data_IF_130402870532
#
_entry.id   IF_130402870532
#
_cell.length_a   1.000
_cell.length_b   1.000
_cell.length_c   1.000
_cell.angle_alpha   90.00
_cell.angle_beta   90.00
_cell.angle_gamma   90.00
#
_symmetry.space_group_name_H-M   'P 1'
#
loop_
_entity.id
_entity.type
_entity.pdbx_description
1 polymer ?
#
# COMPACT_ATOMS: atom_id res chain seq x y z
N UNK A 1 -14.16 50.64 -9.85
CA UNK A 1 -14.23 49.38 -10.60
C UNK A 1 -13.26 48.70 -9.75
N UNK A 2 -13.92 48.20 -8.59
CA UNK A 2 -12.46 47.25 -7.75
C UNK A 2 -12.50 45.94 -8.33
N UNK A 3 -11.56 45.68 -8.83
CA UNK A 3 -10.73 44.31 -9.24
C UNK A 3 -10.62 43.50 -7.78
N UNK A 4 -11.43 42.62 -7.61
CA UNK A 4 -11.40 41.95 -6.80
C UNK A 4 -10.17 40.78 -7.03
N UNK A 5 -9.10 40.57 -6.04
CA UNK A 5 -7.93 40.00 -6.79
C UNK A 5 -8.76 38.40 -6.83
N UNK A 6 -8.59 38.22 -7.52
CA UNK A 6 -9.07 36.55 -8.13
C UNK A 6 -8.03 35.55 -7.19
N UNK A 7 -8.65 35.08 -6.17
CA UNK A 7 -8.50 34.38 -5.39
C UNK A 7 -7.27 33.22 -5.79
N UNK A 8 -6.46 32.77 -5.75
CA UNK A 8 -5.56 32.25 -6.82
C UNK A 8 -5.65 30.58 -5.92
N UNK A 9 -6.53 29.88 -6.50
CA UNK A 9 -6.58 28.57 -6.43
C UNK A 9 -5.11 27.54 -6.51
N UNK A 10 -5.35 27.02 -5.27
CA UNK A 10 -3.99 26.23 -4.88
C UNK A 10 -4.52 25.21 -4.47
N UNK A 11 -3.10 24.16 -5.43
CA UNK A 11 -3.32 22.98 -4.96
C UNK A 11 -2.62 22.32 -4.31
N UNK A 12 -2.57 22.16 -2.78
CA UNK A 12 -2.23 21.59 -1.46
C UNK A 12 -2.05 20.16 -1.49
N UNK A 13 -0.68 19.61 -1.46
CA UNK A 13 -0.48 18.21 -0.95
C UNK A 13 -0.63 17.98 0.54
N UNK A 14 -0.93 16.82 1.14
CA UNK A 14 -1.78 16.50 2.60
C UNK A 14 -0.65 15.54 3.17
N UNK A 15 -1.03 14.10 2.65
CA UNK A 15 -0.70 13.03 2.88
C UNK A 15 0.20 12.30 2.09
N UNK A 16 1.41 11.74 2.28
CA UNK A 16 2.23 11.28 2.75
C UNK A 16 3.23 13.11 2.80
N UNK A 17 3.13 13.85 3.80
CA UNK A 17 4.29 15.22 4.09
C UNK A 17 4.95 15.00 3.41
N UNK A 18 6.04 16.18 2.86
CA UNK A 18 6.81 16.19 2.39
C UNK A 18 8.64 16.13 2.93
N UNK A 19 8.99 14.96 2.49
CA UNK A 19 10.14 14.28 3.40
C UNK A 19 10.12 13.85 4.31
N UNK A 20 8.36 12.83 4.46
CA UNK A 20 7.99 11.84 5.33
C UNK A 20 8.53 10.69 5.47
N UNK A 21 8.70 9.97 6.46
CA UNK A 21 9.05 8.69 6.20
C UNK A 21 7.83 7.57 6.78
N UNK A 22 6.83 7.11 5.75
CA UNK A 22 6.08 6.76 6.21
C UNK A 22 6.21 5.12 6.12
N UNK A 23 5.51 4.22 6.76
CA UNK A 23 5.38 2.39 7.54
C UNK A 23 4.44 1.94 6.18
N UNK A 24 3.75 2.50 5.93
CA UNK A 24 2.73 1.43 5.19
C UNK A 24 3.09 1.88 3.72
N UNK A 25 3.16 0.13 2.71
CA UNK A 25 3.35 0.39 1.38
C UNK A 25 2.00 1.05 0.79
N UNK A 26 1.07 0.63 1.08
CA UNK A 26 -0.20 1.58 0.50
C UNK A 26 -0.61 2.98 0.87
N UNK A 27 -0.03 3.77 1.39
CA UNK A 27 -0.29 5.40 1.38
C UNK A 27 -1.56 5.83 1.06
N UNK A 28 -2.57 6.47 1.37
CA UNK A 28 -3.41 6.92 1.03
C UNK A 28 -3.16 8.39 0.54
N UNK A 29 -2.86 8.53 -0.35
CA UNK A 29 -1.99 10.07 -1.33
C UNK A 29 -3.56 11.14 -0.83
N UNK A 30 -3.10 12.26 -0.07
CA UNK A 30 -4.27 13.26 0.06
C UNK A 30 -3.58 14.49 -0.21
N UNK A 31 -5.00 15.39 -1.03
CA UNK A 31 -4.32 16.80 -1.54
C UNK A 31 -5.84 17.36 -0.67
N UNK A 32 -5.89 18.94 -1.18
CA UNK A 32 -6.65 19.62 -0.86
C UNK A 32 -6.73 20.40 -2.13
N UNK A 33 -7.74 21.08 -2.52
CA UNK A 33 -7.66 22.40 -3.56
C UNK A 33 -8.31 23.59 -3.11
N UNK A 34 -7.64 24.57 -2.79
CA UNK A 34 -8.09 26.09 -1.65
C UNK A 34 -9.49 26.77 -2.25
N UNK A 35 -9.97 26.60 -3.31
CA UNK A 35 -11.07 26.75 -3.69
C UNK A 35 -12.40 26.44 -2.83
N UNK A 36 -13.02 27.41 -1.63
CA UNK A 36 -13.68 26.94 -0.45
C UNK A 36 -14.81 26.11 -1.25
N UNK A 37 -15.77 25.81 -1.80
CA UNK A 37 -16.24 25.00 -2.56
C UNK A 37 -16.85 24.84 -3.93
N UNK A 38 -15.74 25.00 -4.21
CA UNK A 38 -15.85 24.24 -5.79
C UNK A 38 -15.63 22.77 -6.09
N UNK A 39 -16.95 22.50 -6.33
CA UNK A 39 -16.89 21.16 -7.14
C UNK A 39 -16.29 21.60 -8.19
N UNK A 40 -15.48 20.04 -8.34
CA UNK A 40 -15.03 20.62 -10.20
C UNK A 40 -16.35 20.48 -11.17
N UNK A 41 -15.69 21.26 -11.63
CA UNK A 41 -16.75 22.06 -13.29
C UNK A 41 -16.91 20.96 -14.54
N UNK A 42 -17.30 20.93 -15.06
CA UNK A 42 -17.59 19.94 -16.23
C UNK A 42 -16.25 20.14 -16.93
N UNK A 43 -15.94 19.31 -17.68
CA UNK A 43 -14.56 18.97 -17.95
C UNK A 43 -13.20 19.29 -17.32
N UNK A 44 -13.37 19.44 -15.61
CA UNK A 44 -11.96 19.67 -14.88
C UNK A 44 -11.91 18.03 -14.21
N UNK A 45 -10.82 17.52 -13.69
CA UNK A 45 -10.58 16.67 -12.72
C UNK A 45 -9.46 16.61 -12.78
N UNK A 46 -8.65 15.68 -11.61
CA UNK A 46 -7.33 15.91 -10.96
C UNK A 46 -6.33 14.49 -12.19
N UNK A 47 -5.09 15.00 -11.96
CA UNK A 47 -3.93 13.72 -12.16
C UNK A 47 -3.20 13.45 -11.25
N UNK A 48 -3.07 12.73 -10.84
CA UNK A 48 -1.97 12.31 -9.67
C UNK A 48 -0.97 11.55 -10.02
N UNK A 49 0.17 11.81 -10.34
CA UNK A 49 1.52 11.52 -10.50
C UNK A 49 2.94 10.27 -9.31
N UNK A 50 3.06 9.84 -9.41
CA UNK A 50 4.10 8.66 -8.63
C UNK A 50 5.27 8.19 -9.46
N UNK A 51 6.23 8.92 -8.95
CA UNK A 51 7.43 8.24 -9.42
C UNK A 51 8.47 7.55 -8.61
N UNK A 52 9.40 6.83 -8.70
CA UNK A 52 10.45 6.48 -7.67
C UNK A 52 11.53 7.53 -7.88
N UNK A 53 12.40 7.92 -6.93
CA UNK A 53 13.38 8.65 -7.04
C UNK A 53 14.81 8.44 -6.92
N UNK A 54 15.75 9.23 -7.81
CA UNK A 54 17.64 8.43 -7.83
C UNK A 54 17.70 9.22 -6.89
N UNK A 55 18.84 8.57 -5.99
CA UNK A 55 20.00 9.44 -5.23
C UNK A 55 20.31 10.99 -5.39
N UNK A 56 20.03 11.80 -4.34
CA UNK A 56 19.75 12.93 -4.78
C UNK A 56 18.84 14.07 -5.53
N UNK A 57 18.11 13.48 -6.26
CA UNK A 57 16.90 14.27 -7.23
C UNK A 57 16.10 14.77 -6.13
N UNK A 58 15.63 15.72 -6.69
CA UNK A 58 14.45 16.06 -5.74
C UNK A 58 12.91 15.67 -6.75
N UNK A 59 12.25 15.77 -5.77
CA UNK A 59 10.95 15.64 -6.11
C UNK A 59 10.30 16.23 -7.89
N UNK A 60 10.60 17.45 -7.64
CA UNK A 60 10.22 18.35 -9.47
C UNK A 60 10.74 18.26 -10.15
N UNK A 61 12.34 17.24 -9.84
CA UNK A 61 12.87 16.59 -11.06
C UNK A 61 12.62 15.61 -11.26
N UNK A 62 12.67 14.63 -10.45
CA UNK A 62 11.81 13.36 -10.52
C UNK A 62 10.08 13.02 -11.14
N UNK A 63 9.13 14.00 -11.00
CA UNK A 63 8.37 14.27 -11.26
C UNK A 63 7.81 14.14 -13.07
N UNK A 64 9.03 15.74 -13.68
CA UNK A 64 9.44 15.75 -14.62
C UNK A 64 10.09 14.81 -15.65
N UNK A 65 10.87 14.05 -15.11
CA UNK A 65 11.78 13.12 -15.75
C UNK A 65 11.74 11.93 -16.08
N UNK A 66 10.97 11.10 -14.99
CA UNK A 66 11.22 9.89 -14.61
C UNK A 66 9.92 8.95 -15.15
N UNK A 67 9.70 7.95 -15.09
CA UNK A 67 9.25 6.82 -15.65
C UNK A 67 8.12 6.84 -14.59
N UNK A 68 6.90 6.66 -14.67
CA UNK A 68 6.01 7.16 -13.29
C UNK A 68 5.62 5.82 -13.00
N UNK A 69 5.44 5.49 -11.77
CA UNK A 69 5.39 4.15 -11.44
C UNK A 69 3.56 4.18 -11.14
N UNK A 70 2.95 5.30 -11.30
CA UNK A 70 1.57 5.54 -10.97
C UNK A 70 0.96 6.24 -11.48
N UNK A 71 0.19 6.20 -12.71
CA UNK A 71 -0.66 7.72 -12.92
C UNK A 71 -1.66 7.19 -12.57
N UNK A 72 -2.85 8.02 -12.30
CA UNK A 72 -4.57 8.00 -11.96
C UNK A 72 -4.65 9.14 -12.27
N UNK A 73 -5.33 9.01 -13.38
CA UNK A 73 -6.56 10.24 -14.36
C UNK A 73 -7.85 10.36 -14.25
N UNK A 74 -8.62 11.30 -14.10
CA UNK A 74 -9.86 11.30 -14.05
C UNK A 74 -10.36 11.59 -12.60
N UNK A 75 -9.81 11.66 -11.82
CA UNK A 75 -10.18 12.18 -10.28
C UNK A 75 -11.09 12.91 -9.77
N UNK A 76 -11.88 12.54 -9.01
CA UNK A 76 -12.57 13.80 -8.53
C UNK A 76 -12.66 14.39 -6.82
N UNK A 77 -12.28 12.76 -6.77
CA UNK A 77 -11.49 12.69 -4.86
C UNK A 77 -10.79 13.78 -4.81
N UNK A 78 -10.30 14.06 -3.40
CA UNK A 78 -8.95 14.32 -2.91
C UNK A 78 -8.09 13.55 -2.36
N UNK A 79 -8.03 12.68 -2.33
CA UNK A 79 -7.50 11.27 -2.05
C UNK A 79 -7.52 10.08 -3.23
N UNK A 80 -6.28 9.30 -3.30
CA UNK A 80 -6.53 7.67 -3.47
C UNK A 80 -4.97 7.25 -2.99
N UNK A 81 -6.10 6.20 -2.49
CA UNK A 81 -5.38 5.14 -2.10
C UNK A 81 -4.15 4.23 -3.13
N UNK A 82 -2.85 4.32 -2.86
CA UNK A 82 -1.82 3.43 -3.43
C UNK A 82 -2.57 2.36 -3.67
N UNK A 83 -2.11 1.48 -4.77
CA UNK A 83 -2.59 -0.06 -4.78
C UNK A 83 -1.78 -1.03 -4.19
N UNK A 84 -2.45 -1.64 -4.00
CA UNK A 84 -1.86 -3.13 -3.91
C UNK A 84 -1.06 -4.10 -4.89
N UNK A 85 -2.04 -3.72 -6.23
CA UNK A 85 -1.45 -4.31 -7.25
C UNK A 85 -0.58 -2.92 -8.00
N UNK A 86 -0.16 -3.74 -8.95
CA UNK A 86 1.28 -3.12 -9.82
C UNK A 86 2.65 -3.10 -9.11
N UNK A 87 2.96 -1.46 -9.60
CA UNK A 87 4.29 -1.67 -8.75
C UNK A 87 4.45 -1.06 -7.22
N UNK A 88 4.97 -2.25 -6.83
CA UNK A 88 4.82 -2.14 -5.09
C UNK A 88 5.85 -1.11 -4.64
N UNK A 89 5.74 -0.12 -3.91
CA UNK A 89 6.71 0.64 -2.97
C UNK A 89 7.58 0.04 -2.32
N UNK A 90 8.97 -0.21 -2.36
CA UNK A 90 10.55 -1.04 -2.07
C UNK A 90 10.81 0.08 -0.20
N UNK A 91 10.96 -0.43 0.68
CA UNK A 91 11.20 -0.12 1.70
C UNK A 91 13.03 0.81 1.49
N UNK A 92 12.77 1.39 1.88
CA UNK A 92 14.12 2.55 2.22
C UNK A 92 14.14 3.40 0.67
N UNK A 93 13.38 3.31 -0.31
CA UNK A 93 13.35 4.07 -1.40
C UNK A 93 12.77 5.43 -1.31
N UNK A 94 12.86 6.55 -2.09
CA UNK A 94 12.32 7.72 -2.32
C UNK A 94 11.26 7.54 -3.54
N UNK A 95 10.17 8.32 -2.87
CA UNK A 95 9.13 8.21 -3.84
C UNK A 95 8.63 9.92 -4.34
N UNK A 96 8.86 10.65 -5.38
CA UNK A 96 8.45 12.00 -5.83
C UNK A 96 6.92 11.43 -6.35
N UNK A 97 5.94 12.60 -5.65
CA UNK A 97 4.61 12.61 -6.21
C UNK A 97 4.14 13.90 -6.44
N UNK A 98 2.84 14.59 -7.43
CA UNK A 98 2.34 15.57 -7.39
C UNK A 98 1.04 15.19 -7.90
N UNK A 99 0.11 16.18 -7.95
CA UNK A 99 -1.09 16.66 -8.27
C UNK A 99 -1.74 17.49 -9.47
N UNK A 100 -1.86 17.37 -10.13
CA UNK A 100 -2.23 18.09 -11.54
C UNK A 100 -3.88 18.39 -11.57
N UNK A 101 -4.39 19.82 -11.66
CA UNK A 101 -5.98 20.39 -12.54
C UNK A 101 -5.72 20.44 -13.65
N UNK A 102 -6.50 19.26 -14.35
CA UNK A 102 -6.72 19.62 -15.80
C UNK A 102 -8.17 20.13 -16.13
N UNK A 103 -8.15 20.93 -17.24
CA UNK A 103 -9.84 21.23 -17.70
C UNK A 103 -9.53 20.70 -19.42
N UNK A 104 -10.87 19.76 -19.86
CA UNK A 104 -10.26 19.19 -20.78
C UNK A 104 -8.92 18.94 -21.42
N UNK A 105 -8.52 17.76 -20.67
CA UNK A 105 -7.14 17.41 -20.44
C UNK A 105 -5.88 18.51 -20.55
N UNK A 106 -5.86 19.52 -20.30
CA UNK A 106 -4.90 20.51 -20.43
C UNK A 106 -4.54 20.99 -18.65
N UNK A 107 -3.57 20.91 -18.96
CA UNK A 107 -2.88 20.93 -17.40
C UNK A 107 -3.06 22.52 -17.03
N UNK A 108 -4.13 22.96 -16.00
CA UNK A 108 -3.95 24.53 -15.82
C UNK A 108 -3.43 25.08 -14.53
N UNK A 109 -3.41 24.03 -13.46
CA UNK A 109 -2.53 24.31 -12.14
C UNK A 109 -2.07 22.56 -11.41
N UNK A 110 -0.86 22.80 -10.70
CA UNK A 110 -0.23 21.90 -10.05
C UNK A 110 -0.09 22.34 -8.62
N UNK A 111 0.07 21.22 -7.63
CA UNK A 111 0.79 21.54 -6.92
C UNK A 111 2.32 21.71 -6.53
N UNK A 112 2.63 21.63 -5.71
CA UNK A 112 4.42 21.21 -5.54
C UNK A 112 4.31 19.95 -5.69
N UNK A 113 5.89 19.34 -5.67
CA UNK A 113 5.98 17.93 -5.81
C UNK A 113 6.59 17.55 -4.82
N UNK A 114 6.07 16.81 -4.04
CA UNK A 114 6.74 16.68 -2.38
C UNK A 114 7.21 14.83 -2.18
N UNK A 115 7.86 14.82 -1.60
CA UNK A 115 8.79 13.51 -1.43
C UNK A 115 8.58 12.69 -0.08
N UNK A 116 8.57 11.40 -0.32
CA UNK A 116 8.55 10.72 0.87
C UNK A 116 9.30 9.62 0.70
N UNK A 117 8.77 8.88 1.98
CA UNK A 117 10.34 7.56 1.84
C UNK A 117 9.82 6.51 2.64
N UNK A 118 9.66 5.09 2.26
CA UNK A 118 8.59 3.91 2.77
C UNK A 118 10.12 3.43 3.72
N UNK A 119 9.54 3.37 5.07
CA UNK A 119 10.21 3.49 6.15
C UNK A 119 10.79 1.40 5.71
N UNK A 120 12.11 1.37 6.27
CA UNK A 120 13.00 -0.22 6.38
C UNK A 120 12.03 -0.66 7.58
N UNK A 121 11.43 -1.80 7.66
CA UNK A 121 10.91 -2.41 8.69
C UNK A 121 11.77 -3.05 9.67
N UNK A 122 11.29 -2.73 11.08
CA UNK A 122 12.45 -3.17 11.94
C UNK A 122 12.54 -4.35 11.98
N UNK A 123 13.26 -4.98 12.64
CA UNK A 123 13.58 -6.41 12.28
C UNK A 123 12.84 -7.00 13.60
N UNK A 124 12.29 -7.89 13.78
CA UNK A 124 11.69 -8.67 14.63
C UNK A 124 12.00 -9.54 15.05
N UNK A 125 13.25 -8.80 16.14
CA UNK A 125 14.18 -9.87 16.88
C UNK A 125 13.19 -10.25 18.51
N UNK A 126 12.55 -9.71 18.62
CA UNK A 126 11.78 -9.69 20.16
C UNK A 126 10.36 -9.87 19.90
N UNK A 127 9.64 -10.02 19.40
CA UNK A 127 8.12 -10.87 18.56
C UNK A 127 8.28 -11.52 17.89
N UNK A 128 8.25 -12.88 18.06
CA UNK A 128 7.89 -13.94 17.38
C UNK A 128 6.66 -14.26 16.50
N UNK A 129 6.05 -14.22 17.02
CA UNK A 129 4.21 -13.92 16.63
C UNK A 129 4.05 -12.39 16.63
N UNK A 130 2.94 -12.51 15.51
CA UNK A 130 2.47 -11.44 14.71
C UNK A 130 1.05 -11.11 14.93
N UNK A 131 0.74 -10.16 15.57
CA UNK A 131 -0.79 -10.09 16.07
C UNK A 131 -1.65 -9.81 14.84
N UNK A 132 -2.70 -10.65 14.30
CA UNK A 132 -3.99 -10.41 13.44
C UNK A 132 -4.34 -9.21 13.61
N UNK A 133 -5.55 -8.66 12.66
CA UNK A 133 -6.07 -7.72 13.12
C UNK A 133 -7.45 -7.97 11.66
N UNK A 134 -8.34 -7.30 12.51
CA UNK A 134 -9.38 -7.22 11.07
C UNK A 134 -9.24 -6.48 10.17
N UNK A 135 -8.75 -5.28 10.63
CA UNK A 135 -8.18 -4.27 9.69
C UNK A 135 -6.90 -4.68 9.11
N UNK A 136 -6.53 -4.01 7.73
CA UNK A 136 -5.15 -4.13 7.41
C UNK A 136 -4.48 -2.57 7.50
N UNK A 137 -4.10 -2.72 8.48
CA UNK A 137 -3.21 -1.31 9.37
C UNK A 137 -2.03 -1.07 8.36
N UNK A 138 -1.56 -0.21 8.13
CA UNK A 138 -0.84 0.79 7.34
C UNK A 138 0.91 -0.13 7.55
N UNK A 139 1.25 -0.87 8.42
CA UNK A 139 2.26 -1.62 8.38
C UNK A 139 2.43 -2.59 8.13
N UNK A 140 3.62 -3.16 7.35
CA UNK A 140 4.02 -4.36 7.21
C UNK A 140 5.20 -5.00 7.64
N UNK A 141 5.56 -6.66 7.75
CA UNK A 141 6.36 -7.21 8.35
C UNK A 141 7.45 -7.90 7.16
N UNK A 142 8.82 -7.68 7.73
CA UNK A 142 9.72 -8.17 7.03
C UNK A 142 10.17 -9.63 7.33
N UNK A 143 9.96 -10.79 6.60
CA UNK A 143 10.22 -12.49 6.93
C UNK A 143 11.95 -12.43 7.23
N UNK A 144 12.69 -12.95 7.86
CA UNK A 144 13.62 -13.41 7.43
C UNK A 144 14.21 -14.97 7.30
N UNK A 145 13.51 -15.90 7.47
CA UNK A 145 13.77 -16.87 7.49
C UNK A 145 12.61 -18.09 6.50
N UNK A 146 11.42 -17.19 5.55
CA UNK A 146 10.54 -17.66 4.76
C UNK A 146 9.72 -18.48 6.00
N UNK A 147 9.42 -17.88 7.61
CA UNK A 147 8.63 -18.53 8.02
C UNK A 147 7.60 -17.44 9.37
N UNK A 148 6.44 -17.51 8.84
CA UNK A 148 5.28 -16.17 9.10
C UNK A 148 4.65 -16.75 10.93
N UNK A 149 5.07 -16.20 11.55
CA UNK A 149 4.56 -16.52 12.60
C UNK A 149 3.49 -15.63 13.28
N UNK A 150 2.05 -16.36 13.45
CA UNK A 150 1.30 -15.46 13.77
C UNK A 150 -0.04 -15.69 14.51
N UNK A 151 -0.56 -14.78 15.75
CA UNK A 151 -1.18 -15.28 16.87
C UNK A 151 -2.59 -14.25 16.61
N UNK A 152 -3.55 -14.73 16.86
CA UNK A 152 -4.84 -13.98 16.98
C UNK A 152 -4.94 -13.17 18.34
N UNK A 153 -5.80 -12.37 18.74
CA UNK A 153 -5.62 -11.71 19.95
C UNK A 153 -6.34 -12.41 20.83
N UNK A 154 -5.85 -12.54 22.42
CA UNK A 154 -6.51 -13.60 23.19
C UNK A 154 -8.25 -13.40 23.36
N UNK A 155 -9.02 -12.32 23.04
CA UNK A 155 -9.83 -12.63 22.62
C UNK A 155 -10.58 -13.09 21.81
N UNK A 156 -10.05 -13.88 21.03
CA UNK A 156 -10.36 -14.80 19.80
C UNK A 156 -10.33 -16.19 19.80
N UNK A 157 -11.39 -17.04 20.11
CA UNK A 157 -11.17 -18.17 20.84
C UNK A 157 -11.98 -18.58 19.55
N UNK A 158 -11.47 -19.16 18.10
CA UNK A 158 -11.77 -19.24 17.24
C UNK A 158 -11.21 -20.15 16.24
N UNK A 159 -11.75 -21.49 15.88
CA UNK A 159 -10.31 -22.00 14.75
C UNK A 159 -10.51 -21.45 13.46
N UNK A 160 -9.40 -21.36 12.77
CA UNK A 160 -9.27 -21.05 11.52
C UNK A 160 -10.07 -22.01 10.43
N UNK A 161 -10.84 -21.36 9.40
CA UNK A 161 -11.42 -22.05 8.43
C UNK A 161 -11.18 -21.86 7.45
N UNK A 162 -10.29 -21.10 7.12
CA UNK A 162 -8.98 -20.83 5.78
C UNK A 162 -7.93 -19.61 6.04
N UNK A 163 -7.03 -20.06 4.63
CA UNK A 163 -6.15 -19.10 4.84
C UNK A 163 -5.57 -19.44 3.89
N UNK A 164 -5.05 -18.03 2.99
CA UNK A 164 -4.89 -17.49 1.41
C UNK A 164 -3.46 -16.69 1.54
N UNK A 165 -2.72 -16.71 0.65
CA UNK A 165 -1.68 -15.56 0.42
C UNK A 165 -1.90 -15.30 -0.86
N UNK A 166 -1.89 -13.86 -0.90
CA UNK A 166 -1.98 -13.04 -2.20
C UNK A 166 -0.59 -12.40 -3.03
N UNK A 167 -0.54 -12.34 -3.97
CA UNK A 167 0.87 -11.48 -4.50
C UNK A 167 0.55 -10.22 -4.46
N UNK A 168 1.40 -9.58 -5.20
CA UNK A 168 1.10 -7.82 -5.67
C UNK A 168 -0.11 -7.93 -6.57
N UNK A 169 -0.21 -8.09 -7.14
CA UNK A 169 -1.20 -8.46 -7.98
C UNK A 169 -2.69 -9.68 -7.87
N UNK A 170 -2.79 -9.86 -6.72
CA UNK A 170 -3.84 -10.23 -5.80
C UNK A 170 -4.30 -11.49 -6.19
N UNK A 171 -3.03 -12.21 -7.04
CA UNK A 171 -3.13 -13.81 -7.31
C UNK A 171 -3.01 -14.26 -6.05
N UNK A 172 -3.56 -15.38 -5.88
CA UNK A 172 -3.64 -16.55 -4.70
C UNK A 172 -2.12 -17.32 -5.03
N UNK A 173 -1.36 -17.30 -4.13
CA UNK A 173 0.23 -18.02 -4.11
C UNK A 173 -0.37 -19.57 -3.94
N UNK A 174 0.25 -20.21 -4.64
CA UNK A 174 0.03 -21.38 -5.01
C UNK A 174 1.39 -22.65 -3.69
N UNK A 175 0.95 -23.78 -3.62
CA UNK A 175 1.78 -24.68 -2.67
C UNK A 175 2.61 -25.45 -4.09
N UNK A 176 3.74 -25.69 -3.83
CA UNK A 176 5.03 -26.40 -4.53
C UNK A 176 4.65 -27.71 -4.46
N UNK A 177 3.26 -28.31 -3.95
CA UNK A 177 3.26 -29.78 -3.83
C UNK A 177 2.83 -30.11 -5.11
N UNK A 178 3.91 -31.39 -5.63
CA UNK A 178 3.56 -31.89 -7.28
C UNK A 178 2.76 -32.47 -7.24
N UNK A 179 1.36 -32.70 -6.26
CA UNK A 179 0.27 -33.72 -6.45
C UNK A 179 -0.98 -32.38 -7.31
N UNK A 180 -1.53 -33.11 -8.28
CA UNK A 180 -2.67 -32.49 -9.06
C UNK A 180 -3.71 -32.19 -8.36
N UNK A 181 -4.09 -33.19 -7.40
CA UNK A 181 -5.21 -32.75 -6.71
C UNK A 181 -5.48 -32.07 -5.40
N UNK A 182 -4.10 -31.57 -4.89
CA UNK A 182 -3.69 -30.38 -4.22
C UNK A 182 -3.10 -28.93 -4.70
N UNK A 183 -3.57 -28.71 -5.57
CA UNK A 183 -3.24 -27.19 -6.21
C UNK A 183 -4.74 -26.41 -5.70
N UNK A 184 -4.27 -26.33 -4.18
CA UNK A 184 -5.19 -25.39 -3.58
C UNK A 184 -4.82 -24.29 -3.17
N UNK A 185 -4.63 -23.34 -3.23
CA UNK A 185 -4.54 -22.02 -2.82
C UNK A 185 -4.73 -21.66 -1.24
N UNK A 186 -5.09 -23.04 -0.71
CA UNK A 186 -5.55 -22.73 0.89
C UNK A 186 -4.22 -23.21 1.90
N UNK A 187 -3.73 -22.60 2.74
CA UNK A 187 -2.40 -22.97 3.56
C UNK A 187 -2.65 -24.06 4.32
N UNK A 188 -1.58 -24.51 4.75
CA UNK A 188 -1.80 -25.33 5.95
C UNK A 188 -1.26 -24.55 7.22
N UNK A 189 -2.09 -24.33 7.92
CA UNK A 189 -1.60 -22.91 9.54
C UNK A 189 -1.09 -24.73 10.68
N UNK A 190 -0.10 -24.61 10.89
CA UNK A 190 0.91 -25.36 11.58
C UNK A 190 0.61 -24.99 13.07
N UNK A 191 -0.43 -25.63 13.72
CA UNK A 191 -1.06 -25.12 15.35
C UNK A 191 0.42 -25.01 16.10
N UNK A 192 1.11 -24.08 16.86
CA UNK A 192 2.15 -23.76 17.58
C UNK A 192 2.00 -23.93 19.24
N UNK A 193 0.35 -23.56 19.31
CA UNK A 193 -0.30 -23.39 20.92
C UNK A 193 -1.29 -22.57 20.67
N UNK A 194 -2.15 -22.53 21.93
CA UNK A 194 -3.18 -21.82 21.59
C UNK A 194 -3.02 -20.45 21.31
N UNK A 195 -3.64 -20.18 19.99
CA UNK A 195 -3.50 -18.95 19.03
C UNK A 195 -2.71 -18.76 18.23
N UNK A 196 -1.94 -19.53 18.40
CA UNK A 196 -0.78 -19.34 17.63
C UNK A 196 -0.61 -20.48 16.28
N UNK A 197 0.14 -19.77 15.22
CA UNK A 197 0.04 -20.35 14.41
C UNK A 197 1.52 -20.30 13.73
N UNK A 198 2.32 -20.86 12.84
CA UNK A 198 3.51 -21.27 11.73
C UNK A 198 2.82 -21.11 10.20
N UNK A 199 3.32 -20.67 9.38
CA UNK A 199 3.27 -20.54 7.97
C UNK A 199 4.60 -20.89 7.69
N UNK A 200 5.05 -21.78 6.51
CA UNK A 200 6.09 -22.29 6.23
C UNK A 200 5.90 -21.83 4.76
N UNK A 201 6.46 -20.78 4.14
CA UNK A 201 6.69 -20.22 3.11
C UNK A 201 7.93 -20.88 2.23
N UNK A 202 8.64 -21.92 2.41
CA UNK A 202 9.14 -22.42 1.68
C UNK A 202 8.85 -23.57 0.68
N UNK A 203 7.41 -24.06 1.19
CA UNK A 203 6.65 -24.64 0.57
C UNK A 203 5.86 -24.42 -0.59
N UNK A 204 5.54 -22.94 -0.53
CA UNK A 204 4.98 -21.97 -1.29
C UNK A 204 5.16 -21.41 -2.48
N UNK A 205 4.75 -20.98 -3.31
CA UNK A 205 6.01 -20.26 -4.71
C UNK A 205 5.93 -19.36 -4.67
N UNK A 206 6.63 -18.53 -3.73
CA UNK A 206 7.15 -17.32 -3.22
C UNK A 206 8.43 -16.78 -3.72
N UNK A 207 7.99 -15.43 -4.15
CA UNK A 207 9.49 -14.84 -4.54
C UNK A 207 9.91 -13.93 -3.61
N UNK A 208 10.89 -12.78 -3.67
CA UNK A 208 10.94 -11.21 -2.74
C UNK A 208 9.90 -10.76 -3.41
N UNK A 209 9.72 -10.37 -2.28
CA UNK A 209 8.05 -9.00 -2.65
C UNK A 209 7.08 -9.38 -1.21
N UNK A 210 6.15 -8.11 -2.01
CA UNK A 210 4.89 -8.42 -1.24
C UNK A 210 3.79 -9.08 -0.94
N UNK A 211 3.17 -9.18 -0.09
CA UNK A 211 2.18 -10.38 0.25
C UNK A 211 1.04 -9.70 1.02
N UNK A 212 -0.10 -10.52 0.75
CA UNK A 212 -1.07 -10.58 1.74
C UNK A 212 -1.66 -11.69 2.34
N UNK A 213 -1.67 -11.89 3.50
CA UNK A 213 -2.27 -13.09 3.99
C UNK A 213 -3.58 -12.58 4.39
N UNK A 214 -4.76 -13.34 3.76
CA UNK A 214 -5.81 -13.32 4.44
C UNK A 214 -6.17 -14.92 5.38
N UNK A 215 -6.67 -14.46 6.64
CA UNK A 215 -6.96 -16.21 6.98
C UNK A 215 -8.67 -15.34 7.68
N UNK A 216 -9.24 -16.60 7.41
CA UNK A 216 -11.23 -16.18 7.29
C UNK A 216 -11.30 -17.41 8.86
N UNK A 217 -12.40 -16.98 9.64
CA UNK A 217 -12.50 -18.31 11.12
C UNK A 217 -13.69 -18.75 10.75
N UNK A 218 -14.02 -19.55 11.69
CA UNK A 218 -15.52 -20.15 11.48
C UNK A 218 -16.72 -19.09 11.60
N UNK A 219 -16.62 -18.15 12.49
CA UNK A 219 -18.05 -16.94 11.97
C UNK A 219 -17.34 -16.19 11.12
N UNK A 220 -16.77 -16.56 9.89
CA UNK A 220 -16.71 -15.74 8.69
C UNK A 220 -16.08 -14.34 8.88
N UNK A 221 -15.46 -14.08 10.03
CA UNK A 221 -14.64 -13.06 10.32
C UNK A 221 -13.19 -13.46 9.24
N UNK A 222 -12.67 -11.87 8.83
CA UNK A 222 -11.97 -11.63 8.11
C UNK A 222 -10.57 -11.16 8.53
N UNK A 223 -8.97 -11.51 8.59
CA UNK A 223 -8.15 -11.07 9.23
C UNK A 223 -7.14 -11.21 7.93
N UNK A 224 -6.22 -10.16 8.37
CA UNK A 224 -5.39 -9.35 7.02
C UNK A 224 -4.01 -9.43 8.05
N UNK A 225 -2.75 -9.90 7.37
CA UNK A 225 -1.57 -9.40 7.52
C UNK A 225 -0.64 -8.66 6.06
N UNK A 226 -0.32 -8.18 6.15
CA UNK A 226 1.50 -7.72 5.14
C UNK A 226 2.55 -8.14 5.00
N UNK A 227 3.01 -8.38 4.69
CA UNK A 227 4.68 -8.89 4.96
C UNK A 227 5.50 -8.96 3.15
N UNK A 228 6.93 -9.34 3.71
CA UNK A 228 7.61 -8.83 3.04
C UNK A 228 8.37 -9.92 2.92
N UNK A 229 8.44 -10.42 2.04
CA UNK A 229 9.78 -11.58 1.71
C UNK A 229 11.05 -11.58 1.13
N UNK A 230 12.06 -11.70 1.70
CA UNK A 230 13.47 -10.41 1.54
C UNK A 230 14.32 -11.56 0.21
#
# INVERSE_FOLDING_TARGET
>A
MDSNPALSEFLMLVFPADKDTIDTPNPNLVWNHSAPFSMLASGEHYRMIVVELNPEQTAEAGVSVNIPIMVKNNLRDHNVLYPFEGKTLQPGKRYGWQVQLLVNEVVVNKSEAWEFTLQVPKNLKDNKYITLRKTVDGGFFALENNKLFIRFDESYNSNVLSSKIYDSKMQPVRSKANNEEKKSSEILLKNSGYNRFEINLNEMDVSSGFYLLEIKNEKGEKFMLRFLVK
#
